data_IF_394796358318
#
_entry.id   IF_394796358318
#
_cell.length_a   1.000
_cell.length_b   1.000
_cell.length_c   1.000
_cell.angle_alpha   90.00
_cell.angle_beta   90.00
_cell.angle_gamma   90.00
#
_symmetry.space_group_name_H-M   'P 1'
#
loop_
_entity.id
_entity.type
_entity.pdbx_description
1 polymer ?
#
# COMPACT_ATOMS: atom_id res chain seq x y z
N UNK A 1 10.71 -14.13 20.47
CA UNK A 1 9.23 -13.67 19.72
C UNK A 1 8.27 -12.63 20.52
N UNK A 2 8.00 -11.44 20.49
CA UNK A 2 7.01 -10.68 21.23
C UNK A 2 5.70 -11.21 21.25
N UNK A 3 5.19 -10.63 22.30
CA UNK A 3 3.91 -10.74 23.10
C UNK A 3 2.87 -10.83 21.60
N UNK A 4 1.88 -11.10 21.55
CA UNK A 4 0.71 -9.87 20.24
C UNK A 4 0.33 -9.03 21.09
N UNK A 5 0.00 -7.78 20.93
CA UNK A 5 -1.34 -7.16 20.72
C UNK A 5 -2.85 -7.19 20.31
N UNK A 6 -3.75 -7.61 20.52
CA UNK A 6 -5.13 -8.02 20.64
C UNK A 6 -6.14 -7.08 20.43
N UNK A 7 -6.84 -6.82 19.40
CA UNK A 7 -7.76 -6.02 19.58
C UNK A 7 -9.13 -6.46 19.41
N UNK A 8 -10.46 -6.81 20.18
CA UNK A 8 -11.19 -7.13 20.36
C UNK A 8 -12.24 -6.39 19.84
N UNK A 9 -13.49 -7.52 19.43
CA UNK A 9 -14.94 -7.10 19.24
C UNK A 9 -14.60 -5.55 18.42
N UNK A 10 -14.21 -5.89 17.38
CA UNK A 10 -13.96 -5.03 15.84
C UNK A 10 -15.23 -5.22 15.18
N UNK A 11 -15.90 -4.22 14.94
CA UNK A 11 -17.10 -4.62 13.63
C UNK A 11 -16.13 -4.99 12.39
N UNK A 12 -17.01 -5.85 11.72
CA UNK A 12 -16.48 -6.13 10.07
C UNK A 12 -16.39 -4.98 9.21
N UNK A 13 -14.87 -4.43 8.47
CA UNK A 13 -14.99 -3.23 7.87
C UNK A 13 -13.17 -3.43 7.29
N UNK A 14 -12.95 -2.14 6.98
CA UNK A 14 -11.81 -2.41 6.82
C UNK A 14 -11.03 -1.76 7.55
N UNK A 15 -9.68 -1.85 7.58
CA UNK A 15 -8.62 -0.87 8.65
C UNK A 15 -7.41 -0.99 8.24
N UNK A 16 -6.87 0.43 8.46
CA UNK A 16 -5.66 0.39 8.69
C UNK A 16 -4.97 0.07 10.01
N UNK A 17 -3.71 -0.17 9.98
CA UNK A 17 -2.75 -0.86 11.20
C UNK A 17 -1.75 -0.06 10.96
N UNK A 18 -1.19 0.48 11.86
CA UNK A 18 0.19 0.99 11.73
C UNK A 18 0.86 1.16 13.22
N UNK A 19 2.50 0.79 13.12
CA UNK A 19 3.15 0.80 14.19
C UNK A 19 3.87 1.98 13.75
N UNK A 20 4.12 2.81 15.79
CA UNK A 20 4.92 3.90 15.93
C UNK A 20 6.10 3.06 16.63
N UNK A 21 7.74 3.65 16.08
CA UNK A 21 8.21 3.05 16.71
C UNK A 21 9.48 4.40 17.84
N UNK A 22 9.92 3.81 18.59
CA UNK A 22 10.65 4.69 19.72
C UNK A 22 12.37 5.34 18.64
N UNK A 23 12.92 6.10 18.74
CA UNK A 23 13.87 6.80 18.00
C UNK A 23 15.32 5.94 18.47
N UNK A 24 15.12 5.18 18.55
CA UNK A 24 16.05 4.21 19.12
C UNK A 24 16.43 2.77 17.96
N UNK A 25 15.28 2.43 17.21
CA UNK A 25 14.48 1.03 16.26
C UNK A 25 14.19 1.96 14.94
N UNK A 26 14.16 1.13 14.07
CA UNK A 26 13.96 1.76 12.65
C UNK A 26 12.68 0.16 11.99
N UNK A 27 12.39 0.49 11.61
CA UNK A 27 11.05 -0.63 10.26
C UNK A 27 12.18 -1.25 9.43
N UNK A 28 11.59 -2.44 9.45
CA UNK A 28 12.54 -3.39 8.38
C UNK A 28 11.47 -3.58 7.63
N UNK A 29 9.95 -3.84 7.90
CA UNK A 29 8.95 -4.10 6.86
C UNK A 29 8.24 -2.99 6.96
N UNK A 30 7.21 -3.03 5.99
CA UNK A 30 6.32 -1.69 5.65
C UNK A 30 5.67 -1.53 7.17
N UNK A 31 5.76 0.31 7.41
CA UNK A 31 4.99 0.56 9.16
C UNK A 31 3.77 0.67 8.80
N UNK A 32 2.92 0.47 8.22
CA UNK A 32 1.43 0.26 7.77
C UNK A 32 0.52 -0.96 7.46
N UNK A 33 -0.33 -1.54 7.36
CA UNK A 33 -0.71 -2.45 6.87
C UNK A 33 -2.57 -2.47 6.34
N UNK A 34 -3.40 -2.70 4.97
CA UNK A 34 -4.53 -2.34 4.99
C UNK A 34 -5.02 -4.20 5.12
N UNK A 35 -6.14 -3.89 6.40
CA UNK A 35 -6.74 -5.69 6.45
C UNK A 35 -8.47 -5.34 6.51
N UNK A 36 -8.89 -6.29 5.57
CA UNK A 36 -10.55 -6.79 5.70
C UNK A 36 -10.61 -7.66 6.72
N UNK A 37 -11.91 -7.06 7.70
CA UNK A 37 -11.97 -8.00 9.12
C UNK A 37 -13.37 -8.54 8.48
N UNK A 38 -13.59 -9.45 8.40
CA UNK A 38 -14.84 -10.56 8.40
C UNK A 38 -15.49 -10.35 9.57
N UNK A 39 -16.80 -10.71 10.25
CA UNK A 39 -17.54 -11.33 11.05
C UNK A 39 -16.80 -12.15 11.49
N UNK A 40 -16.63 -12.38 13.07
CA UNK A 40 -16.05 -13.43 13.84
C UNK A 40 -14.52 -13.90 13.95
N UNK A 41 -13.79 -13.30 12.51
CA UNK A 41 -12.48 -13.42 11.86
C UNK A 41 -11.54 -12.90 12.78
N UNK A 42 -10.15 -14.30 13.25
CA UNK A 42 -8.89 -13.57 13.60
C UNK A 42 -8.01 -13.26 12.41
N UNK A 43 -7.11 -12.09 12.37
CA UNK A 43 -6.45 -11.78 11.73
C UNK A 43 -4.88 -11.54 12.39
N UNK A 44 -3.57 -11.96 12.12
CA UNK A 44 -2.64 -12.14 12.36
C UNK A 44 -1.87 -11.18 11.69
N UNK A 45 -1.39 -10.12 11.76
CA UNK A 45 -0.14 -8.80 11.05
C UNK A 45 1.10 -8.97 11.91
N UNK A 46 2.02 -8.97 11.06
CA UNK A 46 3.37 -8.85 11.67
C UNK A 46 4.15 -7.74 10.87
N UNK A 47 4.92 -6.82 12.15
CA UNK A 47 5.73 -5.58 11.84
C UNK A 47 6.91 -6.02 12.09
N UNK A 48 8.14 -6.08 10.75
CA UNK A 48 9.45 -6.12 11.67
C UNK A 48 10.31 -4.65 12.13
N UNK A 49 10.91 -4.97 13.14
CA UNK A 49 11.87 -3.76 13.60
C UNK A 49 13.16 -4.44 13.89
N UNK A 50 14.06 -3.40 13.94
CA UNK A 50 15.59 -3.55 14.65
C UNK A 50 16.37 -2.20 15.38
N UNK A 51 17.01 -2.42 15.83
CA UNK A 51 17.70 -1.53 16.66
C UNK A 51 18.68 -0.80 15.47
N UNK A 52 18.65 0.76 15.56
CA UNK A 52 19.47 1.08 14.62
C UNK A 52 20.39 1.82 14.93
N UNK A 53 21.34 1.06 14.08
CA UNK A 53 23.21 1.54 14.11
C UNK A 53 23.59 2.55 13.78
N UNK A 54 23.54 3.59 15.03
CA UNK A 54 24.13 4.29 15.39
C UNK A 54 25.88 4.15 15.25
N UNK A 55 26.05 5.06 13.76
CA UNK A 55 27.71 5.04 13.50
C UNK A 55 27.23 6.65 14.06
N UNK A 56 28.35 6.97 14.75
CA UNK A 56 28.81 8.70 15.65
C UNK A 56 28.54 9.32 14.27
N UNK A 57 27.31 10.09 14.77
CA UNK A 57 27.38 11.17 13.48
C UNK A 57 28.25 12.10 13.82
N UNK A 58 29.50 12.32 12.82
CA UNK A 58 30.34 13.66 13.15
C UNK A 58 29.39 15.13 12.17
N UNK A 59 28.30 15.43 13.00
CA UNK A 59 28.09 16.48 12.53
C UNK A 59 26.78 16.54 11.74
N UNK A 60 25.77 16.92 12.60
CA UNK A 60 24.36 16.74 12.46
C UNK A 60 23.82 18.39 12.61
N UNK A 61 23.76 19.25 11.89
CA UNK A 61 23.12 20.79 11.73
C UNK A 61 21.46 20.55 12.62
N UNK A 62 21.71 21.15 13.44
CA UNK A 62 19.97 20.88 14.18
C UNK A 62 18.93 21.81 13.54
N UNK A 63 18.35 20.90 12.26
CA UNK A 63 16.81 21.92 11.99
C UNK A 63 16.03 22.34 12.78
N UNK A 64 15.71 23.11 13.74
CA UNK A 64 15.32 23.88 14.13
C UNK A 64 13.65 23.71 13.62
N UNK A 65 12.36 23.16 14.07
CA UNK A 65 11.34 23.73 13.82
C UNK A 65 10.85 24.71 13.61
N UNK A 66 10.64 25.68 12.51
CA UNK A 66 10.03 26.54 12.85
C UNK A 66 8.09 26.51 12.38
N UNK A 67 7.40 26.68 13.25
CA UNK A 67 6.25 26.37 13.06
C UNK A 67 5.15 28.27 12.17
N UNK A 68 5.13 27.56 11.00
CA UNK A 68 4.36 29.21 10.57
C UNK A 68 2.58 28.53 10.39
N UNK A 69 2.00 29.42 10.79
CA UNK A 69 0.33 29.01 10.51
C UNK A 69 -0.11 29.72 9.36
N UNK A 70 -1.16 28.91 9.52
CA UNK A 70 -2.51 29.31 8.32
C UNK A 70 -2.29 30.70 7.72
N UNK A 71 -2.19 30.60 6.70
CA UNK A 71 -3.17 31.93 5.94
C UNK A 71 -3.84 30.99 4.76
N UNK A 72 -5.15 31.36 5.06
CA UNK A 72 -6.23 30.86 4.10
C UNK A 72 -6.12 32.22 2.87
N UNK A 73 -5.49 31.80 1.79
CA UNK A 73 -6.04 32.33 0.43
C UNK A 73 -6.57 31.87 -0.46
N UNK A 74 -7.66 32.60 -0.88
CA UNK A 74 -8.87 32.16 -1.97
C UNK A 74 -8.14 32.42 -3.64
N UNK A 75 -8.37 31.17 -4.10
CA UNK A 75 -8.55 30.99 -5.76
C UNK A 75 -8.12 31.43 -6.71
N UNK A 76 -6.74 31.42 -7.23
CA UNK A 76 -6.64 31.24 -8.57
C UNK A 76 -6.63 29.94 -9.57
N UNK A 77 -7.45 29.45 -10.12
CA UNK A 77 -7.50 28.17 -10.88
C UNK A 77 -6.24 28.05 -12.05
N UNK A 78 -5.21 27.56 -11.95
CA UNK A 78 -4.43 27.15 -12.99
C UNK A 78 -5.26 26.36 -14.21
N UNK A 79 -4.89 27.11 -15.24
CA UNK A 79 -5.39 26.62 -16.79
C UNK A 79 -5.08 25.57 -16.86
N UNK A 80 -5.75 24.74 -17.31
CA UNK A 80 -6.04 23.54 -17.90
C UNK A 80 -4.92 23.22 -18.92
N UNK A 81 -3.90 22.63 -18.39
CA UNK A 81 -3.21 22.15 -19.60
C UNK A 81 -2.16 20.90 -19.61
N UNK A 82 -2.93 20.11 -21.01
CA UNK A 82 -2.46 19.07 -21.76
C UNK A 82 -3.61 17.38 -20.35
N UNK A 83 -4.41 16.83 -20.75
CA UNK A 83 -4.64 15.45 -20.67
C UNK A 83 -4.16 14.86 -22.16
N UNK A 84 -2.90 14.48 -22.09
CA UNK A 84 -2.80 13.82 -23.28
C UNK A 84 -3.13 12.30 -23.13
N UNK A 85 -4.43 12.21 -23.77
CA UNK A 85 -5.30 10.94 -24.01
C UNK A 85 -4.04 9.71 -24.74
N UNK A 86 -3.78 8.81 -23.83
CA UNK A 86 -2.72 8.02 -24.93
C UNK A 86 -2.82 6.81 -23.94
N UNK A 87 -3.94 6.09 -22.96
CA UNK A 87 -3.77 4.91 -22.70
C UNK A 87 -5.21 4.09 -23.32
N UNK A 88 -6.08 4.32 -24.19
CA UNK A 88 -7.15 3.78 -24.39
C UNK A 88 -6.89 2.33 -25.18
N UNK A 89 -5.84 2.26 -26.49
CA UNK A 89 -5.26 1.64 -27.01
C UNK A 89 -4.44 0.25 -26.22
N UNK A 90 -3.86 0.33 -25.08
CA UNK A 90 -2.83 -0.27 -24.60
C UNK A 90 -4.11 -1.31 -24.04
N UNK A 91 -5.04 -0.67 -23.35
CA UNK A 91 -6.01 -1.53 -22.49
C UNK A 91 -6.93 -2.39 -23.57
N UNK A 92 -7.08 -2.07 -24.59
CA UNK A 92 -7.83 -3.31 -25.65
C UNK A 92 -6.89 -3.96 -26.13
N UNK A 93 -5.31 -4.12 -26.20
CA UNK A 93 -4.40 -4.97 -26.27
C UNK A 93 -4.37 -5.83 -25.59
N UNK A 94 -3.90 -5.67 -23.73
CA UNK A 94 -4.29 -6.25 -22.56
C UNK A 94 -5.46 -7.17 -22.29
N UNK A 95 -7.03 -6.78 -22.92
CA UNK A 95 -7.91 -7.39 -23.17
C UNK A 95 -8.28 -8.44 -24.18
N UNK A 96 -7.46 -7.74 -24.95
CA UNK A 96 -7.72 -8.65 -26.50
C UNK A 96 -6.83 -10.08 -26.02
N UNK A 97 -5.66 -9.77 -25.44
CA UNK A 97 -4.78 -10.91 -25.45
C UNK A 97 -5.02 -12.11 -24.20
N UNK A 98 -5.81 -11.36 -23.08
CA UNK A 98 -6.44 -12.15 -22.13
C UNK A 98 -7.42 -13.00 -23.07
N UNK A 99 -8.63 -12.59 -23.78
CA UNK A 99 -9.80 -13.41 -24.33
C UNK A 99 -8.95 -14.54 -24.79
N UNK A 100 -7.85 -14.13 -25.86
CA UNK A 100 -7.44 -15.12 -26.85
C UNK A 100 -6.58 -16.49 -25.98
N UNK A 101 -6.23 -16.15 -25.09
CA UNK A 101 -5.42 -17.10 -24.06
C UNK A 101 -6.60 -17.70 -23.32
N UNK A 102 -7.90 -17.61 -22.91
CA UNK A 102 -8.81 -17.91 -22.40
C UNK A 102 -9.63 -19.17 -23.36
N UNK A 103 -9.65 -18.43 -24.82
CA UNK A 103 -10.05 -19.54 -25.95
C UNK A 103 -9.09 -20.40 -26.16
N UNK A 104 -8.08 -20.65 -26.25
CA UNK A 104 -7.35 -21.42 -26.52
C UNK A 104 -7.11 -22.36 -25.59
N UNK A 105 -7.16 -22.03 -24.05
CA UNK A 105 -6.41 -22.71 -22.89
C UNK A 105 -8.27 -23.30 -23.00
N UNK A 106 -9.63 -23.23 -23.57
CA UNK A 106 -10.64 -23.71 -23.41
C UNK A 106 -10.31 -24.90 -24.74
N UNK A 107 -10.15 -24.54 -25.82
CA UNK A 107 -9.80 -25.49 -26.93
C UNK A 107 -8.95 -26.64 -26.47
N UNK A 108 -7.70 -26.24 -25.96
CA UNK A 108 -6.58 -27.28 -25.85
C UNK A 108 -7.81 -28.42 -24.49
N UNK A 109 -8.22 -27.56 -23.39
CA UNK A 109 -8.87 -28.55 -22.43
C UNK A 109 -10.43 -29.49 -23.02
N UNK A 110 -10.87 -28.40 -24.05
CA UNK A 110 -11.71 -29.62 -24.75
C UNK A 110 -11.35 -30.66 -25.44
N UNK A 111 -10.26 -30.10 -26.37
CA UNK A 111 -9.68 -31.85 -26.69
C UNK A 111 -9.17 -32.58 -26.40
N UNK A 112 -8.47 -31.97 -24.97
CA UNK A 112 -7.89 -33.31 -23.55
C UNK A 112 -9.17 -33.92 -22.92
N UNK A 113 -9.96 -33.73 -23.04
CA UNK A 113 -11.80 -34.39 -22.27
C UNK A 113 -12.36 -34.44 -22.93
N UNK A 114 -12.64 -34.35 -24.36
CA UNK A 114 -12.72 -34.75 -25.24
C UNK A 114 -12.85 -36.02 -26.79
N UNK A 115 -11.24 -37.25 -25.77
CA UNK A 115 -10.48 -37.75 -26.35
C UNK A 115 -11.02 -39.35 -25.46
#
# INVERSE_FOLDING_TARGET
MGDPVCFNNLLPGVYQVGQTLPATLEMTTQGNATVTLGEGQTIGLEFGSRVRETEPAEGQPTATSDAVADTAATATPPATGNTAGGTSWLVYLGVGAMVIGAALLGALLYALLHK
#
